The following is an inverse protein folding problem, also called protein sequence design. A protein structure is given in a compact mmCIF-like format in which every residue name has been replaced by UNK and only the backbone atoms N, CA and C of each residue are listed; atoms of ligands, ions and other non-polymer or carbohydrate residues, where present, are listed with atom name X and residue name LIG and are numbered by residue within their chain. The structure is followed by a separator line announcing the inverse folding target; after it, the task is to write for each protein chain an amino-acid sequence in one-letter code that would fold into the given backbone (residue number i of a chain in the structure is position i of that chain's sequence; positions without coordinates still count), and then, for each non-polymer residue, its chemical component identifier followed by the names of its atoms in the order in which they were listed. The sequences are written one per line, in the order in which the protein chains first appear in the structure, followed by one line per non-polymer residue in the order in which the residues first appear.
data_IF_388713987405
#
_entry.id   IF_388713987405
#
_cell.length_a   1.000
_cell.length_b   1.000
_cell.length_c   1.000
_cell.angle_alpha   90.00
_cell.angle_beta   90.00
_cell.angle_gamma   90.00
#
_symmetry.space_group_name_H-M   'P 1'
#
loop_
_entity.id
_entity.type
_entity.pdbx_description
1 polymer ?
2 non-polymer ?
3 non-polymer ?
4 non-polymer ?
5 non-polymer ?
6 water ?
#
# COMPACT_ATOMS: atom_id res chain seq x y z
N UNK A 2 21.86 -30.36 1.05
CA UNK A 2 21.53 -29.10 1.77
C UNK A 2 20.40 -28.33 1.07
N UNK A 3 19.38 -27.91 1.83
CA UNK A 3 18.25 -27.21 1.19
C UNK A 3 18.64 -25.80 0.76
N UNK A 4 17.79 -25.17 -0.03
CA UNK A 4 17.87 -23.74 -0.29
C UNK A 4 16.80 -23.06 0.55
N UNK A 5 17.13 -21.93 1.14
CA UNK A 5 16.15 -21.16 1.92
C UNK A 5 15.43 -20.16 1.00
N UNK A 6 14.10 -20.13 1.08
CA UNK A 6 13.32 -19.10 0.38
C UNK A 6 12.81 -18.12 1.45
N UNK A 7 13.37 -16.92 1.47
CA UNK A 7 13.00 -15.93 2.49
C UNK A 7 11.95 -14.96 1.95
N UNK A 8 10.71 -15.15 2.45
CA UNK A 8 9.54 -14.35 2.06
C UNK A 8 9.52 -13.08 2.91
N UNK A 9 9.34 -11.93 2.26
CA UNK A 9 9.13 -10.70 2.97
C UNK A 9 7.74 -10.15 2.59
N UNK A 10 7.69 -9.05 1.86
CA UNK A 10 6.38 -8.53 1.38
C UNK A 10 6.01 -9.28 0.11
N UNK A 11 5.97 -10.59 0.23
CA UNK A 11 5.61 -11.48 -0.85
C UNK A 11 5.10 -12.78 -0.27
N UNK A 12 4.06 -12.65 0.56
CA UNK A 12 3.49 -13.77 1.29
C UNK A 12 2.55 -14.60 0.40
N UNK A 13 3.12 -15.25 -0.60
CA UNK A 13 2.31 -15.99 -1.58
C UNK A 13 3.18 -17.12 -2.15
N UNK A 14 2.53 -18.08 -2.85
CA UNK A 14 3.25 -19.09 -3.61
C UNK A 14 3.20 -18.80 -5.13
N UNK A 15 2.10 -18.19 -5.64
CA UNK A 15 1.96 -17.88 -7.09
C UNK A 15 2.90 -16.77 -7.50
N UNK A 16 3.42 -16.84 -8.73
CA UNK A 16 4.24 -15.77 -9.31
C UNK A 16 5.31 -15.30 -8.32
N UNK A 17 6.20 -16.23 -7.90
CA UNK A 17 7.21 -15.88 -6.90
C UNK A 17 8.59 -16.28 -7.41
N UNK A 18 9.31 -15.35 -8.09
CA UNK A 18 10.56 -15.71 -8.71
C UNK A 18 11.55 -16.42 -7.74
N UNK A 19 11.67 -15.93 -6.50
CA UNK A 19 12.66 -16.51 -5.61
C UNK A 19 12.33 -17.98 -5.30
N UNK A 20 11.07 -18.24 -4.98
CA UNK A 20 10.59 -19.59 -4.69
C UNK A 20 10.91 -20.55 -5.83
N UNK A 21 10.57 -20.16 -7.06
CA UNK A 21 10.86 -21.05 -8.18
C UNK A 21 12.32 -21.15 -8.49
N UNK A 22 13.05 -20.02 -8.47
CA UNK A 22 14.51 -20.09 -8.72
C UNK A 22 15.16 -21.13 -7.78
N UNK A 23 14.72 -21.11 -6.51
CA UNK A 23 15.28 -22.04 -5.55
C UNK A 23 14.83 -23.48 -5.80
N UNK A 24 13.54 -23.69 -6.00
CA UNK A 24 13.00 -25.05 -6.15
C UNK A 24 13.63 -25.72 -7.36
N UNK A 25 13.89 -24.96 -8.42
CA UNK A 25 14.53 -25.59 -9.60
C UNK A 25 15.90 -26.15 -9.29
N UNK A 26 16.56 -25.64 -8.23
CA UNK A 26 17.89 -26.14 -7.86
C UNK A 26 17.91 -27.27 -6.84
N UNK A 27 16.86 -27.41 -6.04
CA UNK A 27 16.88 -28.45 -4.99
C UNK A 27 15.73 -28.24 -4.03
N UNK A 28 15.72 -29.04 -2.93
CA UNK A 28 14.70 -28.95 -1.88
C UNK A 28 14.76 -27.58 -1.27
N UNK A 29 13.59 -27.07 -0.86
CA UNK A 29 13.51 -25.76 -0.26
C UNK A 29 12.87 -25.81 1.14
N UNK A 30 13.21 -24.81 1.94
CA UNK A 30 12.48 -24.48 3.17
C UNK A 30 12.19 -22.98 3.09
N UNK A 31 10.96 -22.56 3.41
CA UNK A 31 10.60 -21.15 3.35
C UNK A 31 10.94 -20.54 4.71
N UNK A 32 11.14 -19.23 4.75
CA UNK A 32 11.37 -18.52 6.02
C UNK A 32 10.68 -17.19 5.98
N UNK A 33 10.04 -16.85 7.08
CA UNK A 33 9.63 -15.48 7.35
C UNK A 33 10.33 -15.03 8.64
N UNK A 34 10.88 -13.82 8.60
CA UNK A 34 11.39 -13.20 9.83
C UNK A 34 10.47 -12.08 10.27
N UNK A 35 9.97 -12.24 11.49
CA UNK A 35 9.17 -11.22 12.20
C UNK A 35 10.10 -10.16 12.77
N UNK A 36 10.25 -9.07 12.01
CA UNK A 36 11.34 -8.09 12.16
C UNK A 36 10.76 -6.87 12.91
N UNK A 37 11.37 -6.53 14.05
CA UNK A 37 10.82 -5.40 14.82
C UNK A 37 10.81 -4.09 14.03
N UNK A 38 11.68 -3.96 13.02
CA UNK A 38 11.69 -2.73 12.23
C UNK A 38 10.36 -2.53 11.46
N UNK A 39 9.66 -3.65 11.17
CA UNK A 39 8.36 -3.56 10.49
C UNK A 39 7.20 -3.83 11.46
N UNK A 40 7.48 -4.45 12.60
CA UNK A 40 6.39 -4.93 13.47
C UNK A 40 6.08 -4.02 14.65
N UNK A 41 6.90 -3.00 14.84
CA UNK A 41 6.59 -2.02 15.84
C UNK A 41 5.67 -0.99 15.18
N UNK A 42 4.43 -1.41 14.93
CA UNK A 42 3.42 -0.62 14.22
C UNK A 42 2.10 -0.93 14.93
N UNK A 43 0.98 -0.46 14.40
CA UNK A 43 -0.31 -0.62 15.10
C UNK A 43 -0.81 -2.08 15.13
N UNK A 44 -1.63 -2.41 16.14
CA UNK A 44 -2.15 -3.79 16.25
C UNK A 44 -2.82 -4.28 14.97
N UNK A 45 -3.68 -3.46 14.34
CA UNK A 45 -4.31 -3.88 13.09
C UNK A 45 -3.31 -4.37 12.01
N UNK A 46 -2.19 -3.65 11.86
CA UNK A 46 -1.20 -3.97 10.82
C UNK A 46 -0.30 -5.16 11.25
N UNK A 47 -0.01 -5.26 12.54
CA UNK A 47 0.77 -6.41 12.99
C UNK A 47 -0.05 -7.65 12.70
N UNK A 48 -1.33 -7.61 13.08
CA UNK A 48 -2.20 -8.76 12.91
C UNK A 48 -2.46 -9.10 11.45
N UNK A 49 -2.65 -8.09 10.61
CA UNK A 49 -2.82 -8.38 9.18
C UNK A 49 -1.57 -9.13 8.63
N UNK A 50 -0.39 -8.64 8.99
CA UNK A 50 0.84 -9.32 8.53
C UNK A 50 0.93 -10.76 9.14
N UNK A 51 0.82 -10.87 10.48
CA UNK A 51 0.84 -12.18 11.12
C UNK A 51 -0.14 -13.18 10.52
N UNK A 52 -1.39 -12.76 10.30
CA UNK A 52 -2.39 -13.71 9.80
C UNK A 52 -2.15 -14.15 8.37
N UNK A 53 -1.59 -13.26 7.56
CA UNK A 53 -1.11 -13.69 6.23
C UNK A 53 0.13 -14.61 6.24
N UNK A 54 1.01 -14.47 7.23
CA UNK A 54 2.12 -15.40 7.44
C UNK A 54 1.56 -16.78 7.85
N UNK A 55 0.58 -16.77 8.75
CA UNK A 55 -0.13 -17.96 9.12
C UNK A 55 -0.76 -18.66 7.90
N UNK A 56 -1.45 -17.89 7.05
CA UNK A 56 -2.04 -18.42 5.80
C UNK A 56 -0.97 -19.02 4.87
N UNK A 57 0.20 -18.38 4.80
CA UNK A 57 1.25 -18.86 3.93
C UNK A 57 1.78 -20.18 4.49
N UNK A 58 1.94 -20.24 5.82
CA UNK A 58 2.32 -21.54 6.41
C UNK A 58 1.27 -22.61 6.07
N UNK A 59 0.00 -22.27 6.22
CA UNK A 59 -1.02 -23.27 5.89
C UNK A 59 -0.86 -23.72 4.45
N UNK A 60 -0.59 -22.77 3.59
CA UNK A 60 -0.40 -23.08 2.14
C UNK A 60 0.79 -24.03 1.93
N UNK A 61 1.91 -23.72 2.59
CA UNK A 61 3.09 -24.61 2.54
C UNK A 61 2.67 -26.01 3.06
N UNK A 62 2.05 -26.07 4.25
CA UNK A 62 1.65 -27.38 4.84
C UNK A 62 0.74 -28.15 3.89
N UNK A 63 -0.28 -27.48 3.36
CA UNK A 63 -1.25 -28.16 2.48
C UNK A 63 -0.53 -28.83 1.29
N UNK A 64 0.64 -28.29 0.91
CA UNK A 64 1.40 -28.85 -0.23
C UNK A 64 2.53 -29.78 0.25
N UNK A 65 2.59 -30.01 1.56
CA UNK A 65 3.54 -30.97 2.13
C UNK A 65 4.91 -30.34 2.44
N UNK A 66 4.97 -29.00 2.44
CA UNK A 66 6.22 -28.26 2.60
C UNK A 66 6.40 -27.58 3.96
N UNK A 67 7.55 -26.92 4.11
CA UNK A 67 7.99 -26.41 5.42
C UNK A 67 8.27 -24.90 5.38
N UNK A 68 7.54 -24.13 6.19
CA UNK A 68 7.76 -22.69 6.33
C UNK A 68 8.19 -22.41 7.78
N UNK A 69 9.44 -22.01 7.96
CA UNK A 69 9.94 -21.47 9.26
C UNK A 69 9.52 -20.03 9.52
N UNK A 70 9.23 -19.72 10.78
CA UNK A 70 8.95 -18.33 11.15
C UNK A 70 9.73 -18.01 12.37
N UNK A 71 10.67 -17.07 12.25
CA UNK A 71 11.56 -16.70 13.36
C UNK A 71 11.35 -15.21 13.70
N UNK A 72 11.65 -14.83 14.94
CA UNK A 72 11.36 -13.47 15.41
C UNK A 72 12.68 -12.79 15.77
N UNK A 73 12.93 -11.61 15.20
CA UNK A 73 14.17 -10.89 15.52
C UNK A 73 14.78 -10.16 14.33
N UNK A 74 16.02 -9.70 14.49
CA UNK A 74 16.70 -8.95 13.41
C UNK A 74 17.05 -9.92 12.27
N UNK A 75 16.72 -9.57 11.00
CA UNK A 75 17.03 -10.50 9.89
C UNK A 75 18.51 -10.92 9.82
N UNK A 76 19.45 -10.04 10.18
CA UNK A 76 20.87 -10.37 10.02
C UNK A 76 21.36 -11.32 11.11
N UNK A 77 20.52 -11.54 12.15
CA UNK A 77 20.75 -12.61 13.14
C UNK A 77 19.96 -13.86 12.73
N UNK A 78 18.68 -13.70 12.41
CA UNK A 78 17.80 -14.86 12.23
C UNK A 78 18.00 -15.56 10.88
N UNK A 79 18.25 -14.80 9.81
CA UNK A 79 18.47 -15.47 8.53
C UNK A 79 19.72 -16.36 8.59
N UNK A 80 20.85 -15.83 9.10
CA UNK A 80 21.98 -16.73 9.26
C UNK A 80 21.74 -17.85 10.24
N UNK A 81 20.97 -17.62 11.29
CA UNK A 81 20.58 -18.71 12.16
C UNK A 81 19.89 -19.86 11.40
N UNK A 82 18.80 -19.54 10.71
CA UNK A 82 18.11 -20.54 9.94
C UNK A 82 19.07 -21.24 8.94
N UNK A 83 19.89 -20.48 8.21
CA UNK A 83 20.78 -21.10 7.22
C UNK A 83 21.74 -22.10 7.92
N UNK A 84 22.24 -21.76 9.10
CA UNK A 84 23.12 -22.71 9.83
C UNK A 84 22.33 -23.91 10.28
N UNK A 85 21.19 -23.69 10.92
CA UNK A 85 20.44 -24.80 11.50
C UNK A 85 19.95 -25.77 10.42
N UNK A 86 19.67 -25.23 9.24
CA UNK A 86 19.23 -26.08 8.14
C UNK A 86 20.36 -26.62 7.27
N UNK A 87 21.58 -26.13 7.51
CA UNK A 87 22.66 -26.35 6.54
C UNK A 87 22.33 -25.92 5.11
N UNK A 88 21.67 -24.77 4.99
CA UNK A 88 21.23 -24.32 3.68
C UNK A 88 22.41 -23.96 2.78
N UNK A 89 22.28 -24.22 1.48
CA UNK A 89 23.37 -23.92 0.55
C UNK A 89 23.37 -22.45 0.12
N UNK A 90 22.18 -21.85 0.09
CA UNK A 90 22.01 -20.46 -0.28
C UNK A 90 20.64 -19.99 0.13
N UNK A 91 20.47 -18.67 0.15
CA UNK A 91 19.17 -18.03 0.47
C UNK A 91 18.72 -17.24 -0.75
N UNK A 92 17.45 -17.37 -1.09
CA UNK A 92 16.84 -16.62 -2.20
C UNK A 92 15.74 -15.70 -1.66
N UNK A 93 15.63 -14.49 -2.25
CA UNK A 93 14.54 -13.56 -1.87
C UNK A 93 14.32 -12.59 -3.04
N UNK A 94 13.18 -11.90 -3.04
CA UNK A 94 12.95 -10.87 -4.04
C UNK A 94 13.62 -9.57 -3.58
N UNK A 95 14.34 -8.95 -4.51
CA UNK A 95 14.94 -7.62 -4.27
C UNK A 95 13.96 -6.61 -3.62
N UNK A 96 14.44 -5.87 -2.62
CA UNK A 96 13.69 -4.70 -2.09
C UNK A 96 14.49 -3.42 -2.38
N UNK A 97 13.92 -2.44 -3.06
CA UNK A 97 14.69 -1.27 -3.46
C UNK A 97 14.57 -0.10 -2.45
N UNK A 98 14.04 -0.40 -1.26
CA UNK A 98 13.81 0.62 -0.25
C UNK A 98 15.08 0.83 0.59
N UNK A 99 15.22 2.02 1.20
CA UNK A 99 16.37 2.24 2.05
C UNK A 99 16.54 1.15 3.11
N UNK A 100 15.47 0.78 3.80
CA UNK A 100 15.58 -0.29 4.80
C UNK A 100 15.83 -1.69 4.16
N UNK A 101 15.16 -1.96 3.04
CA UNK A 101 15.39 -3.17 2.27
C UNK A 101 16.85 -3.31 1.91
N UNK A 102 17.46 -2.23 1.41
CA UNK A 102 18.88 -2.29 1.03
C UNK A 102 19.78 -2.41 2.24
N UNK A 103 19.45 -1.66 3.30
CA UNK A 103 20.26 -1.75 4.52
C UNK A 103 20.22 -3.19 5.05
N UNK A 104 19.00 -3.69 5.28
CA UNK A 104 18.81 -5.00 5.92
C UNK A 104 19.49 -6.11 5.06
N UNK A 105 19.18 -6.12 3.76
CA UNK A 105 19.77 -7.15 2.89
C UNK A 105 21.28 -7.11 2.76
N UNK A 106 21.84 -5.90 2.78
CA UNK A 106 23.31 -5.71 2.95
C UNK A 106 23.87 -6.33 4.23
N UNK A 107 23.22 -6.06 5.37
CA UNK A 107 23.64 -6.65 6.64
C UNK A 107 23.46 -8.17 6.63
N UNK A 108 22.39 -8.65 6.00
CA UNK A 108 22.19 -10.13 5.92
C UNK A 108 23.30 -10.79 5.06
N UNK A 109 23.58 -10.19 3.92
CA UNK A 109 24.64 -10.72 3.07
C UNK A 109 25.99 -10.74 3.78
N UNK A 110 26.26 -9.74 4.60
CA UNK A 110 27.50 -9.70 5.37
C UNK A 110 27.58 -10.83 6.37
N UNK A 111 26.47 -11.11 7.04
CA UNK A 111 26.50 -12.07 8.11
C UNK A 111 26.35 -13.52 7.63
N UNK A 112 25.83 -13.72 6.43
CA UNK A 112 25.68 -15.08 5.87
C UNK A 112 26.99 -15.60 5.33
N UNK A 113 27.31 -16.86 5.60
CA UNK A 113 28.49 -17.46 5.01
C UNK A 113 28.17 -18.16 3.68
N UNK A 114 26.93 -18.01 3.21
CA UNK A 114 26.50 -18.56 1.91
C UNK A 114 25.86 -17.40 1.12
N UNK A 115 25.68 -17.55 -0.21
CA UNK A 115 25.11 -16.49 -1.02
C UNK A 115 23.68 -16.13 -0.62
N UNK A 116 23.37 -14.86 -0.72
CA UNK A 116 21.99 -14.38 -0.76
C UNK A 116 21.71 -13.96 -2.22
N UNK A 117 20.82 -14.71 -2.89
CA UNK A 117 20.51 -14.45 -4.29
C UNK A 117 19.22 -13.66 -4.34
N UNK A 118 19.26 -12.41 -4.83
CA UNK A 118 18.04 -11.56 -4.89
C UNK A 118 17.55 -11.46 -6.31
N UNK A 119 16.27 -11.73 -6.52
CA UNK A 119 15.69 -11.68 -7.86
C UNK A 119 14.66 -10.53 -7.91
N UNK A 120 14.46 -9.95 -9.10
CA UNK A 120 13.53 -8.82 -9.26
C UNK A 120 12.09 -9.27 -8.91
N UNK A 121 11.41 -8.54 -8.03
CA UNK A 121 10.00 -8.76 -7.75
C UNK A 121 9.13 -8.52 -9.01
N UNK A 122 8.04 -9.27 -9.17
CA UNK A 122 7.20 -9.04 -10.37
C UNK A 122 6.55 -7.61 -10.29
N UNK A 123 6.65 -6.85 -11.35
CA UNK A 123 6.03 -5.51 -11.42
C UNK A 123 5.40 -5.37 -12.80
N UNK A 124 4.61 -4.33 -13.01
CA UNK A 124 4.20 -3.91 -14.36
C UNK A 124 5.34 -3.10 -14.92
N UNK A 125 5.84 -2.14 -14.13
CA UNK A 125 7.09 -1.46 -14.44
C UNK A 125 7.97 -1.39 -13.20
N UNK A 126 9.28 -1.65 -13.35
CA UNK A 126 10.18 -1.61 -12.18
C UNK A 126 10.49 -0.18 -11.67
N UNK A 127 10.83 -0.06 -10.38
CA UNK A 127 11.00 1.25 -9.72
C UNK A 127 12.32 1.92 -10.10
N UNK A 128 13.24 1.16 -10.67
CA UNK A 128 14.65 1.56 -10.71
C UNK A 128 15.17 1.69 -12.14
N UNK A 129 14.29 1.97 -13.07
CA UNK A 129 14.67 2.39 -14.43
C UNK A 129 15.52 3.67 -14.38
N UNK A 130 16.39 3.88 -15.37
CA UNK A 130 17.34 5.00 -15.27
C UNK A 130 16.62 6.34 -15.30
N UNK A 131 15.66 6.49 -16.20
CA UNK A 131 14.97 7.79 -16.33
C UNK A 131 14.07 8.12 -15.15
N UNK A 132 14.18 9.32 -14.62
CA UNK A 132 13.28 9.77 -13.55
C UNK A 132 12.07 10.47 -14.16
N UNK A 133 10.88 10.05 -13.80
CA UNK A 133 9.69 10.75 -14.29
C UNK A 133 9.00 11.33 -13.08
N UNK A 134 8.54 12.58 -13.18
CA UNK A 134 7.69 13.15 -12.11
C UNK A 134 6.21 13.06 -12.46
N UNK A 135 5.92 12.68 -13.71
CA UNK A 135 4.58 12.75 -14.25
C UNK A 135 4.19 11.36 -14.69
N UNK A 136 2.94 10.99 -14.43
CA UNK A 136 2.51 9.63 -14.60
C UNK A 136 2.39 9.29 -16.10
N UNK A 137 1.90 10.21 -16.93
CA UNK A 137 1.68 9.83 -18.35
C UNK A 137 2.93 9.31 -19.06
N UNK A 138 4.04 10.06 -19.00
CA UNK A 138 5.27 9.59 -19.69
C UNK A 138 5.83 8.26 -19.11
N UNK A 139 5.69 8.08 -17.82
CA UNK A 139 6.12 6.83 -17.17
C UNK A 139 5.26 5.66 -17.69
N UNK A 140 3.93 5.88 -17.74
CA UNK A 140 2.96 4.82 -18.07
C UNK A 140 3.12 4.33 -19.52
N UNK A 141 3.66 5.18 -20.39
CA UNK A 141 3.83 4.81 -21.79
C UNK A 141 4.91 3.75 -21.98
N UNK A 142 5.76 3.56 -20.98
CA UNK A 142 6.81 2.52 -21.09
C UNK A 142 6.20 1.13 -20.91
N UNK A 143 4.98 1.06 -20.38
CA UNK A 143 4.32 -0.22 -20.14
C UNK A 143 3.68 -0.71 -21.41
N UNK A 144 3.97 -1.95 -21.74
CA UNK A 144 3.45 -2.51 -22.99
C UNK A 144 2.56 -3.73 -22.80
N UNK A 145 1.98 -3.92 -21.60
CA UNK A 145 1.23 -5.14 -21.29
C UNK A 145 2.01 -6.07 -20.38
N UNK A 146 1.32 -6.82 -19.54
CA UNK A 146 1.95 -7.68 -18.53
C UNK A 146 2.65 -8.87 -19.14
N UNK A 147 3.80 -9.22 -18.59
CA UNK A 147 4.39 -10.52 -18.86
C UNK A 147 3.55 -11.62 -18.16
N UNK A 148 3.68 -12.86 -18.63
CA UNK A 148 2.94 -13.91 -17.95
C UNK A 148 3.46 -14.18 -16.54
N UNK A 149 2.56 -14.44 -15.59
CA UNK A 149 3.08 -14.77 -14.29
C UNK A 149 3.64 -16.19 -14.23
N UNK A 150 4.44 -16.45 -13.20
CA UNK A 150 5.05 -17.75 -12.95
C UNK A 150 4.03 -18.58 -12.21
N UNK A 151 3.98 -19.90 -12.48
CA UNK A 151 3.05 -20.77 -11.75
C UNK A 151 3.52 -20.93 -10.29
N UNK A 152 2.60 -21.28 -9.38
CA UNK A 152 3.00 -21.79 -8.06
C UNK A 152 3.52 -23.21 -8.21
N UNK A 153 4.28 -23.68 -7.20
CA UNK A 153 4.69 -25.05 -7.21
C UNK A 153 3.47 -25.92 -7.15
N UNK A 154 3.66 -27.20 -7.45
CA UNK A 154 2.59 -28.18 -7.23
C UNK A 154 2.50 -28.77 -5.83
N UNK A 155 3.45 -29.64 -5.53
CA UNK A 155 3.69 -30.09 -4.18
C UNK A 155 5.06 -29.54 -3.81
N UNK A 156 5.30 -29.35 -2.51
CA UNK A 156 6.58 -28.85 -2.02
C UNK A 156 7.36 -29.96 -1.32
N UNK A 157 8.71 -29.89 -1.34
CA UNK A 157 9.51 -30.94 -0.73
C UNK A 157 9.36 -30.91 0.77
N UNK A 158 9.36 -32.08 1.38
CA UNK A 158 9.31 -32.23 2.82
C UNK A 158 10.50 -31.50 3.50
N UNK A 159 10.24 -30.89 4.64
CA UNK A 159 11.33 -30.40 5.49
C UNK A 159 10.83 -30.19 6.90
N UNK A 160 11.73 -29.87 7.84
CA UNK A 160 11.32 -29.62 9.22
C UNK A 160 10.72 -28.22 9.35
N UNK A 161 9.69 -28.09 10.18
CA UNK A 161 9.12 -26.75 10.43
C UNK A 161 9.53 -26.23 11.82
N UNK A 162 9.89 -24.96 11.92
CA UNK A 162 10.18 -24.35 13.23
C UNK A 162 9.55 -22.97 13.39
N UNK A 163 9.27 -22.60 14.65
CA UNK A 163 8.87 -21.24 14.98
C UNK A 163 7.38 -21.03 15.17
N UNK A 164 7.01 -20.02 15.98
CA UNK A 164 5.58 -19.83 16.28
C UNK A 164 5.11 -18.53 15.67
N UNK A 165 3.84 -18.49 15.27
CA UNK A 165 3.23 -17.27 14.76
C UNK A 165 2.24 -16.69 15.79
N UNK A 166 2.65 -15.61 16.47
CA UNK A 166 1.86 -15.01 17.53
C UNK A 166 0.44 -14.64 17.07
N UNK A 167 -0.50 -14.77 17.99
CA UNK A 167 -1.87 -14.35 17.78
C UNK A 167 -2.13 -12.99 18.42
N UNK A 168 -2.38 -11.98 17.59
CA UNK A 168 -2.52 -10.62 18.13
C UNK A 168 -3.87 -9.99 17.81
N UNK A 169 -4.32 -9.05 18.63
CA UNK A 169 -5.68 -8.57 18.50
C UNK A 169 -5.66 -7.40 17.51
N UNK A 170 -6.28 -7.56 16.33
CA UNK A 170 -6.38 -6.47 15.34
C UNK A 170 -7.25 -5.29 15.79
N UNK A 171 -8.24 -5.56 16.65
CA UNK A 171 -9.13 -4.50 17.12
C UNK A 171 -10.24 -4.18 16.14
N UNK A 172 -10.33 -4.92 15.04
CA UNK A 172 -11.35 -4.70 14.02
C UNK A 172 -11.42 -5.93 13.14
N UNK A 173 -12.50 -6.08 12.34
CA UNK A 173 -12.65 -7.20 11.41
C UNK A 173 -11.63 -7.16 10.27
N UNK A 174 -10.76 -8.19 10.19
CA UNK A 174 -9.80 -8.29 9.06
C UNK A 174 -10.46 -8.91 7.83
N UNK A 175 -9.98 -8.58 6.63
CA UNK A 175 -10.37 -9.40 5.48
C UNK A 175 -9.91 -10.85 5.68
N UNK A 176 -10.40 -11.78 4.86
CA UNK A 176 -9.88 -13.15 4.92
C UNK A 176 -8.41 -13.18 4.44
N UNK A 177 -7.49 -13.63 5.31
CA UNK A 177 -6.08 -13.58 4.91
C UNK A 177 -5.70 -14.67 3.89
N UNK A 178 -4.62 -14.45 3.16
CA UNK A 178 -4.02 -15.48 2.34
C UNK A 178 -4.39 -15.44 0.87
N UNK A 179 -3.57 -16.10 0.05
CA UNK A 179 -3.65 -15.91 -1.39
C UNK A 179 -4.84 -16.62 -2.01
N UNK A 180 -5.33 -17.66 -1.36
CA UNK A 180 -6.54 -18.28 -1.91
C UNK A 180 -7.72 -17.27 -1.86
N UNK A 181 -7.84 -16.54 -0.74
CA UNK A 181 -8.88 -15.51 -0.63
C UNK A 181 -8.62 -14.35 -1.58
N UNK A 182 -7.35 -13.97 -1.74
CA UNK A 182 -7.00 -12.87 -2.62
C UNK A 182 -7.38 -13.18 -4.05
N UNK A 183 -6.91 -14.34 -4.54
CA UNK A 183 -7.21 -14.76 -5.92
C UNK A 183 -8.74 -14.92 -6.17
N UNK A 184 -9.47 -15.46 -5.21
CA UNK A 184 -10.96 -15.52 -5.35
C UNK A 184 -11.52 -14.11 -5.50
N UNK A 185 -10.99 -13.18 -4.70
CA UNK A 185 -11.44 -11.80 -4.76
C UNK A 185 -11.14 -11.17 -6.12
N UNK A 186 -9.97 -11.46 -6.65
CA UNK A 186 -9.56 -10.88 -7.92
C UNK A 186 -10.52 -11.38 -9.04
N UNK A 187 -10.78 -12.68 -9.03
CA UNK A 187 -11.55 -13.29 -10.12
C UNK A 187 -13.03 -12.80 -10.10
N UNK A 188 -13.57 -12.62 -8.89
CA UNK A 188 -14.91 -12.03 -8.74
C UNK A 188 -15.00 -10.59 -9.21
N UNK A 189 -13.97 -9.79 -8.94
CA UNK A 189 -13.95 -8.42 -9.36
C UNK A 189 -13.88 -8.34 -10.87
N UNK A 190 -13.00 -9.15 -11.46
CA UNK A 190 -12.79 -9.03 -12.89
C UNK A 190 -14.07 -9.43 -13.63
N UNK A 191 -14.85 -10.32 -13.00
CA UNK A 191 -16.06 -10.85 -13.64
C UNK A 191 -17.19 -9.84 -13.45
N UNK A 192 -17.38 -9.40 -12.22
CA UNK A 192 -18.60 -8.66 -11.87
C UNK A 192 -18.47 -7.13 -12.02
N UNK A 193 -17.31 -6.59 -11.62
CA UNK A 193 -17.17 -5.15 -11.44
C UNK A 193 -16.34 -4.47 -12.53
N UNK A 194 -15.41 -5.21 -13.12
CA UNK A 194 -14.49 -4.58 -14.06
C UNK A 194 -15.19 -3.75 -15.15
N UNK A 195 -16.27 -4.28 -15.78
CA UNK A 195 -16.93 -3.57 -16.87
C UNK A 195 -17.26 -2.10 -16.61
N UNK A 196 -17.63 -1.75 -15.38
CA UNK A 196 -17.97 -0.37 -15.09
C UNK A 196 -16.98 0.34 -14.19
N UNK A 197 -15.74 -0.16 -14.17
CA UNK A 197 -14.77 0.31 -13.20
C UNK A 197 -14.50 1.78 -13.49
N UNK A 198 -14.44 2.13 -14.77
CA UNK A 198 -14.09 3.50 -15.12
C UNK A 198 -15.22 4.42 -14.62
N UNK A 199 -16.44 3.90 -14.64
CA UNK A 199 -17.61 4.70 -14.30
C UNK A 199 -17.91 4.75 -12.79
N UNK A 200 -17.28 3.86 -12.02
CA UNK A 200 -17.65 3.68 -10.62
C UNK A 200 -16.48 3.78 -9.62
N UNK A 201 -15.27 4.02 -10.11
CA UNK A 201 -14.10 4.02 -9.21
C UNK A 201 -13.95 5.29 -8.37
N UNK A 202 -14.78 6.31 -8.62
CA UNK A 202 -14.70 7.54 -7.83
C UNK A 202 -15.81 7.62 -6.80
N UNK A 203 -16.55 6.54 -6.60
CA UNK A 203 -17.49 6.48 -5.44
C UNK A 203 -16.78 6.69 -4.10
N UNK A 204 -17.43 7.40 -3.21
CA UNK A 204 -16.90 7.55 -1.87
C UNK A 204 -16.89 6.23 -1.11
N UNK A 205 -17.83 5.33 -1.42
CA UNK A 205 -17.84 4.04 -0.72
C UNK A 205 -16.80 3.03 -1.23
N UNK A 206 -16.18 3.34 -2.37
CA UNK A 206 -15.15 2.45 -2.98
C UNK A 206 -15.67 1.10 -3.42
N UNK A 207 -16.99 1.00 -3.58
CA UNK A 207 -17.60 -0.28 -3.94
C UNK A 207 -17.54 -0.61 -5.43
N UNK A 208 -17.04 0.32 -6.24
CA UNK A 208 -16.75 0.03 -7.67
C UNK A 208 -15.38 -0.62 -7.89
N UNK A 209 -14.57 -0.64 -6.83
CA UNK A 209 -13.18 -1.11 -6.93
C UNK A 209 -12.99 -2.52 -6.40
N UNK A 210 -11.75 -3.01 -6.47
CA UNK A 210 -11.48 -4.40 -6.14
C UNK A 210 -11.35 -4.64 -4.64
N UNK A 211 -10.95 -3.64 -3.87
CA UNK A 211 -10.68 -3.86 -2.43
C UNK A 211 -9.55 -4.87 -2.17
N UNK A 212 -8.59 -4.92 -3.10
CA UNK A 212 -7.48 -5.83 -3.03
C UNK A 212 -6.20 -5.21 -2.48
N UNK A 213 -6.20 -3.89 -2.25
CA UNK A 213 -4.94 -3.26 -1.78
C UNK A 213 -4.31 -3.95 -0.54
N UNK A 214 -5.14 -4.42 0.41
CA UNK A 214 -4.48 -4.99 1.58
C UNK A 214 -3.67 -6.24 1.23
N UNK A 215 -4.12 -6.95 0.20
CA UNK A 215 -3.32 -8.08 -0.34
C UNK A 215 -2.12 -7.61 -1.15
N UNK A 216 -2.29 -6.60 -2.02
CA UNK A 216 -1.14 -6.10 -2.80
C UNK A 216 -0.03 -5.60 -1.85
N UNK A 217 -0.41 -4.92 -0.79
CA UNK A 217 0.59 -4.28 0.10
C UNK A 217 1.55 -5.30 0.70
N UNK A 218 1.04 -6.48 1.04
CA UNK A 218 1.85 -7.55 1.58
C UNK A 218 2.37 -8.56 0.52
N UNK A 219 2.11 -8.32 -0.77
CA UNK A 219 2.54 -9.25 -1.81
C UNK A 219 1.79 -10.58 -1.78
N UNK A 220 0.64 -10.62 -1.08
CA UNK A 220 -0.21 -11.80 -1.07
C UNK A 220 -0.76 -12.00 -2.48
N UNK A 221 -0.89 -10.91 -3.20
CA UNK A 221 -1.30 -10.97 -4.61
C UNK A 221 -0.25 -10.27 -5.48
N UNK A 222 0.24 -10.97 -6.52
CA UNK A 222 1.18 -10.38 -7.47
C UNK A 222 0.48 -9.32 -8.33
N UNK A 223 1.09 -8.12 -8.50
CA UNK A 223 0.46 -7.17 -9.42
C UNK A 223 0.61 -7.60 -10.90
N UNK A 224 1.70 -8.28 -11.22
CA UNK A 224 1.84 -8.88 -12.55
C UNK A 224 0.70 -9.89 -12.89
N UNK A 225 0.42 -10.81 -11.97
CA UNK A 225 -0.68 -11.76 -12.18
C UNK A 225 -2.01 -11.00 -12.37
N UNK A 226 -2.25 -10.00 -11.52
CA UNK A 226 -3.49 -9.19 -11.61
C UNK A 226 -3.58 -8.51 -12.95
N UNK A 227 -2.49 -7.86 -13.37
CA UNK A 227 -2.51 -7.14 -14.66
C UNK A 227 -2.73 -8.12 -15.85
N UNK A 228 -2.06 -9.27 -15.77
CA UNK A 228 -2.19 -10.33 -16.80
C UNK A 228 -3.62 -10.86 -16.88
N UNK A 229 -4.22 -11.11 -15.72
CA UNK A 229 -5.58 -11.61 -15.71
C UNK A 229 -6.58 -10.56 -16.25
N UNK A 230 -6.40 -9.29 -15.85
CA UNK A 230 -7.27 -8.21 -16.36
C UNK A 230 -7.15 -8.04 -17.87
N UNK A 231 -5.92 -8.18 -18.37
CA UNK A 231 -5.67 -8.07 -19.82
C UNK A 231 -6.24 -9.23 -20.64
N UNK A 232 -6.30 -10.40 -20.02
CA UNK A 232 -6.94 -11.55 -20.67
C UNK A 232 -8.46 -11.37 -20.68
N UNK A 233 -8.96 -10.73 -19.63
CA UNK A 233 -10.38 -10.39 -19.60
C UNK A 233 -10.68 -9.34 -20.68
N UNK A 234 -9.91 -8.25 -20.65
CA UNK A 234 -10.09 -7.14 -21.60
C UNK A 234 -11.47 -6.49 -21.51
N UNK A 235 -11.85 -5.73 -22.53
CA UNK A 235 -13.02 -4.81 -22.39
C UNK A 235 -12.62 -3.46 -21.82
N UNK A 236 -13.56 -2.54 -21.61
CA UNK A 236 -13.15 -1.15 -21.23
C UNK A 236 -12.67 -0.92 -19.78
N UNK A 237 -13.40 -1.43 -18.81
CA UNK A 237 -12.86 -1.40 -17.48
C UNK A 237 -11.37 -1.77 -17.48
N UNK A 238 -10.97 -2.68 -18.37
CA UNK A 238 -9.71 -3.43 -18.17
C UNK A 238 -8.50 -2.50 -18.25
N UNK A 239 -8.48 -1.62 -19.26
CA UNK A 239 -7.32 -0.73 -19.45
C UNK A 239 -7.19 0.22 -18.26
N UNK A 240 -8.33 0.70 -17.78
CA UNK A 240 -8.35 1.74 -16.75
C UNK A 240 -7.92 1.13 -15.39
N UNK A 241 -8.36 -0.10 -15.14
CA UNK A 241 -7.96 -0.78 -13.90
C UNK A 241 -6.46 -1.07 -13.90
N UNK A 242 -5.91 -1.42 -15.05
CA UNK A 242 -4.49 -1.71 -15.11
C UNK A 242 -3.69 -0.40 -14.94
N UNK A 243 -4.25 0.70 -15.44
CA UNK A 243 -3.68 2.02 -15.22
C UNK A 243 -3.50 2.32 -13.73
N UNK A 244 -4.45 1.88 -12.91
CA UNK A 244 -4.34 2.06 -11.48
C UNK A 244 -3.32 1.17 -10.79
N UNK A 245 -3.28 -0.11 -11.17
CA UNK A 245 -2.13 -0.97 -10.80
C UNK A 245 -0.85 -0.25 -11.10
N UNK A 246 -0.78 0.41 -12.27
CA UNK A 246 0.46 1.12 -12.63
C UNK A 246 0.75 2.31 -11.71
N UNK A 247 -0.30 2.97 -11.18
CA UNK A 247 -0.05 4.03 -10.18
C UNK A 247 0.72 3.50 -8.94
N UNK A 248 0.47 2.25 -8.58
CA UNK A 248 1.23 1.63 -7.49
C UNK A 248 2.72 1.59 -7.82
N UNK A 249 3.05 1.13 -9.03
CA UNK A 249 4.43 1.07 -9.48
C UNK A 249 5.04 2.46 -9.67
N UNK A 250 4.22 3.41 -10.15
CA UNK A 250 4.65 4.82 -10.23
C UNK A 250 5.06 5.33 -8.85
N UNK A 251 4.33 4.91 -7.82
CA UNK A 251 4.64 5.36 -6.44
C UNK A 251 6.04 4.83 -6.02
N UNK A 252 6.32 3.55 -6.24
CA UNK A 252 7.66 2.98 -5.96
C UNK A 252 8.76 3.67 -6.77
N UNK A 253 8.46 3.91 -8.06
CA UNK A 253 9.35 4.68 -8.96
C UNK A 253 9.70 6.06 -8.36
N UNK A 254 8.68 6.75 -7.84
CA UNK A 254 8.87 8.13 -7.36
C UNK A 254 9.79 8.10 -6.13
N UNK A 255 9.48 7.23 -5.19
CA UNK A 255 10.25 7.20 -3.92
C UNK A 255 11.66 6.72 -4.22
N UNK A 256 11.81 5.84 -5.21
CA UNK A 256 13.15 5.41 -5.64
C UNK A 256 14.02 6.53 -6.26
N UNK A 257 13.47 7.28 -7.21
CA UNK A 257 14.23 8.35 -7.85
C UNK A 257 14.28 9.61 -7.00
N UNK A 258 13.34 9.78 -6.10
CA UNK A 258 13.23 11.01 -5.32
C UNK A 258 13.08 10.70 -3.83
N UNK A 259 14.09 10.02 -3.25
CA UNK A 259 13.92 9.47 -1.89
C UNK A 259 13.68 10.58 -0.88
N UNK A 260 14.11 11.79 -1.23
CA UNK A 260 13.95 12.93 -0.32
C UNK A 260 12.50 13.41 -0.26
N UNK A 261 11.61 12.85 -1.07
CA UNK A 261 10.21 13.22 -0.90
C UNK A 261 9.58 12.67 0.38
N UNK A 262 10.29 11.74 1.05
CA UNK A 262 9.90 11.38 2.43
C UNK A 262 10.15 12.52 3.42
N UNK A 263 10.91 13.54 3.01
CA UNK A 263 11.30 14.63 3.92
C UNK A 263 10.64 15.96 3.59
N UNK A 264 10.29 16.16 2.32
CA UNK A 264 9.87 17.46 1.82
C UNK A 264 9.12 17.39 0.48
N UNK A 265 8.33 18.42 0.17
CA UNK A 265 7.62 18.39 -1.12
C UNK A 265 8.52 18.10 -2.32
N UNK A 266 8.00 17.31 -3.26
CA UNK A 266 8.66 17.13 -4.55
C UNK A 266 8.79 18.47 -5.28
N UNK A 267 7.76 19.29 -5.22
CA UNK A 267 7.85 20.65 -5.77
C UNK A 267 8.63 21.57 -4.83
N UNK A 268 9.82 22.02 -5.27
CA UNK A 268 10.66 22.84 -4.39
C UNK A 268 10.01 24.17 -4.03
N UNK A 269 9.04 24.62 -4.82
CA UNK A 269 8.34 25.87 -4.50
C UNK A 269 7.56 25.80 -3.19
N UNK A 270 7.23 24.58 -2.76
CA UNK A 270 6.40 24.38 -1.55
C UNK A 270 7.20 24.03 -0.31
N UNK A 271 8.52 23.99 -0.43
CA UNK A 271 9.32 23.50 0.68
C UNK A 271 9.37 24.48 1.85
N UNK A 272 8.99 25.72 1.55
CA UNK A 272 8.83 26.76 2.57
C UNK A 272 7.37 27.13 2.90
N UNK A 273 6.42 26.23 2.62
CA UNK A 273 5.02 26.52 2.95
C UNK A 273 4.82 26.66 4.46
N UNK A 274 4.17 27.74 4.90
CA UNK A 274 4.05 27.94 6.35
C UNK A 274 2.92 27.10 6.94
N UNK A 275 3.16 25.81 7.12
CA UNK A 275 2.22 24.92 7.79
C UNK A 275 2.00 25.39 9.23
N UNK A 276 0.87 24.99 9.80
CA UNK A 276 0.52 25.51 11.10
C UNK A 276 0.23 24.37 12.03
N UNK A 277 1.23 24.02 12.84
CA UNK A 277 1.02 22.98 13.83
C UNK A 277 0.03 23.46 14.87
N UNK A 278 -0.75 22.53 15.38
CA UNK A 278 -1.92 22.86 16.16
C UNK A 278 -2.53 21.55 16.61
N UNK A 279 -2.27 21.20 17.88
CA UNK A 279 -2.59 19.88 18.40
C UNK A 279 -4.08 19.63 18.27
N UNK A 280 -4.86 20.61 18.71
CA UNK A 280 -6.31 20.47 18.73
C UNK A 280 -6.86 20.15 17.35
N UNK A 281 -6.46 20.93 16.35
CA UNK A 281 -6.85 20.72 14.96
C UNK A 281 -6.35 19.40 14.40
N UNK A 282 -5.11 19.05 14.68
CA UNK A 282 -4.63 17.71 14.29
C UNK A 282 -5.60 16.63 14.83
N UNK A 283 -6.00 16.74 16.09
CA UNK A 283 -6.83 15.71 16.71
C UNK A 283 -8.24 15.70 16.12
N UNK A 284 -8.77 16.89 15.83
CA UNK A 284 -10.10 17.00 15.24
C UNK A 284 -10.12 16.26 13.90
N UNK A 285 -9.06 16.45 13.11
CA UNK A 285 -8.96 15.77 11.82
C UNK A 285 -8.76 14.29 12.07
N UNK A 286 -7.77 13.95 12.89
CA UNK A 286 -7.39 12.57 13.08
C UNK A 286 -8.59 11.72 13.53
N UNK A 287 -9.44 12.29 14.40
CA UNK A 287 -10.57 11.53 14.92
C UNK A 287 -11.86 11.78 14.13
N UNK A 288 -11.75 12.45 12.98
CA UNK A 288 -12.94 12.80 12.20
C UNK A 288 -13.95 13.63 13.00
N UNK A 289 -13.50 14.70 13.65
CA UNK A 289 -14.43 15.60 14.39
C UNK A 289 -14.28 17.03 13.90
N UNK A 290 -14.20 17.16 12.57
CA UNK A 290 -13.96 18.43 11.92
C UNK A 290 -15.24 19.25 11.78
N UNK A 291 -16.37 18.56 11.82
CA UNK A 291 -17.68 19.17 11.51
C UNK A 291 -17.91 19.23 10.01
N UNK A 292 -17.03 18.59 9.26
CA UNK A 292 -17.20 18.46 7.82
C UNK A 292 -17.60 17.02 7.49
N UNK A 293 -18.86 16.81 7.08
CA UNK A 293 -19.43 15.46 6.99
C UNK A 293 -18.55 14.46 6.22
N UNK A 294 -18.15 14.82 5.00
CA UNK A 294 -17.33 13.95 4.17
C UNK A 294 -16.04 13.57 4.92
N UNK A 295 -15.35 14.56 5.46
CA UNK A 295 -14.05 14.30 6.06
C UNK A 295 -14.24 13.39 7.30
N UNK A 296 -15.29 13.69 8.06
CA UNK A 296 -15.56 12.98 9.31
C UNK A 296 -15.99 11.55 9.05
N UNK A 297 -16.82 11.38 8.03
CA UNK A 297 -17.18 10.05 7.58
C UNK A 297 -15.93 9.26 7.19
N UNK A 298 -15.06 9.88 6.39
CA UNK A 298 -13.86 9.18 5.90
C UNK A 298 -13.03 8.71 7.09
N UNK A 299 -12.76 9.61 8.04
CA UNK A 299 -11.79 9.28 9.08
C UNK A 299 -12.36 8.28 10.08
N UNK A 300 -13.68 8.33 10.28
CA UNK A 300 -14.39 7.36 11.13
C UNK A 300 -14.45 5.96 10.47
N UNK A 301 -14.67 5.93 9.15
CA UNK A 301 -14.56 4.65 8.46
C UNK A 301 -13.13 4.05 8.57
N UNK A 302 -12.12 4.89 8.34
CA UNK A 302 -10.70 4.46 8.44
C UNK A 302 -10.35 3.91 9.85
N UNK A 303 -10.75 4.63 10.89
CA UNK A 303 -10.51 4.16 12.26
C UNK A 303 -11.15 2.80 12.48
N UNK A 304 -12.38 2.62 11.98
CA UNK A 304 -13.18 1.42 12.30
C UNK A 304 -12.80 0.23 11.45
N UNK A 305 -12.27 0.48 10.24
CA UNK A 305 -12.14 -0.63 9.27
C UNK A 305 -10.70 -0.88 8.75
N UNK A 306 -9.85 0.14 8.77
CA UNK A 306 -8.52 0.01 8.17
C UNK A 306 -8.51 0.13 6.65
N UNK A 307 -9.62 0.58 6.05
CA UNK A 307 -9.69 0.81 4.59
C UNK A 307 -10.50 2.07 4.24
N UNK A 308 -10.21 2.70 3.11
CA UNK A 308 -10.95 3.87 2.63
C UNK A 308 -10.83 3.88 1.11
N UNK A 309 -11.88 4.35 0.42
CA UNK A 309 -11.84 4.45 -1.04
C UNK A 309 -10.81 5.51 -1.38
N UNK A 310 -10.30 5.44 -2.60
CA UNK A 310 -9.44 6.47 -3.14
C UNK A 310 -10.07 7.86 -3.07
N UNK A 311 -11.35 7.96 -3.44
CA UNK A 311 -12.03 9.27 -3.44
C UNK A 311 -12.16 9.80 -2.01
N UNK A 312 -12.37 8.93 -1.03
CA UNK A 312 -12.36 9.41 0.35
C UNK A 312 -10.95 9.81 0.84
N UNK A 313 -9.94 9.04 0.43
CA UNK A 313 -8.58 9.26 0.89
C UNK A 313 -8.12 10.64 0.44
N UNK A 314 -8.32 10.93 -0.84
CA UNK A 314 -7.84 12.18 -1.41
C UNK A 314 -8.56 13.39 -0.76
N UNK A 315 -9.87 13.27 -0.51
CA UNK A 315 -10.60 14.30 0.26
C UNK A 315 -10.14 14.45 1.70
N UNK A 316 -9.99 13.34 2.42
CA UNK A 316 -9.57 13.44 3.82
C UNK A 316 -8.15 14.03 3.92
N UNK A 317 -7.25 13.58 3.05
CA UNK A 317 -5.83 14.01 3.09
C UNK A 317 -5.70 15.48 2.68
N UNK A 318 -6.32 15.85 1.57
CA UNK A 318 -6.21 17.23 1.14
C UNK A 318 -6.80 18.19 2.16
N UNK A 319 -7.88 17.78 2.82
CA UNK A 319 -8.49 18.67 3.80
C UNK A 319 -7.49 19.09 4.86
N UNK A 320 -6.76 18.10 5.38
CA UNK A 320 -5.75 18.32 6.40
C UNK A 320 -4.71 19.33 5.90
N UNK A 321 -4.20 19.10 4.69
CA UNK A 321 -3.10 19.89 4.13
C UNK A 321 -3.59 21.30 3.73
N UNK A 322 -4.66 21.35 2.95
CA UNK A 322 -5.09 22.61 2.31
C UNK A 322 -6.06 23.40 3.18
N UNK A 323 -7.11 22.77 3.69
CA UNK A 323 -8.06 23.51 4.53
C UNK A 323 -7.54 23.75 5.95
N UNK A 324 -6.71 22.84 6.45
CA UNK A 324 -6.27 22.92 7.85
C UNK A 324 -4.82 23.36 8.02
N UNK A 325 -4.06 23.27 6.93
CA UNK A 325 -2.67 23.68 6.92
C UNK A 325 -1.83 22.84 7.86
N UNK A 326 -2.28 21.61 8.14
CA UNK A 326 -1.59 20.75 9.09
C UNK A 326 -0.30 20.25 8.46
N UNK A 327 0.79 20.22 9.24
CA UNK A 327 2.01 19.60 8.73
C UNK A 327 1.73 18.21 8.15
N UNK A 328 2.09 18.02 6.89
CA UNK A 328 1.70 16.81 6.17
C UNK A 328 2.34 15.54 6.71
N UNK A 329 3.58 15.64 7.22
CA UNK A 329 4.36 14.46 7.61
C UNK A 329 3.66 13.73 8.76
N UNK A 330 3.32 14.45 9.81
CA UNK A 330 2.56 13.84 10.89
C UNK A 330 1.28 13.13 10.38
N UNK A 331 0.49 13.86 9.61
CA UNK A 331 -0.77 13.36 9.05
C UNK A 331 -0.55 12.09 8.21
N UNK A 332 0.47 12.14 7.35
CA UNK A 332 0.80 11.03 6.46
C UNK A 332 1.03 9.79 7.29
N UNK A 333 1.86 9.93 8.33
CA UNK A 333 2.24 8.78 9.13
C UNK A 333 1.08 8.24 9.91
N UNK A 334 0.28 9.13 10.51
CA UNK A 334 -0.91 8.72 11.28
C UNK A 334 -1.91 7.97 10.39
N UNK A 335 -2.03 8.42 9.15
CA UNK A 335 -2.89 7.82 8.14
C UNK A 335 -2.44 6.38 7.75
N UNK A 336 -1.16 6.23 7.46
CA UNK A 336 -0.59 4.95 7.11
C UNK A 336 -0.78 3.92 8.21
N UNK A 337 -0.58 4.34 9.47
CA UNK A 337 -0.75 3.45 10.62
C UNK A 337 -2.17 2.91 10.79
N UNK A 338 -3.15 3.62 10.24
CA UNK A 338 -4.54 3.18 10.32
C UNK A 338 -4.93 2.21 9.19
N UNK A 339 -4.12 2.16 8.14
CA UNK A 339 -4.46 1.42 6.91
C UNK A 339 -3.87 0.02 6.93
N UNK A 340 -4.73 -0.99 6.68
CA UNK A 340 -4.20 -2.34 6.45
C UNK A 340 -3.29 -2.40 5.24
N UNK A 341 -3.60 -1.60 4.22
CA UNK A 341 -2.78 -1.60 3.00
C UNK A 341 -1.66 -0.57 3.10
N UNK A 342 -1.46 -0.06 4.31
CA UNK A 342 -0.54 1.09 4.49
C UNK A 342 0.84 0.78 3.97
N UNK A 343 1.35 1.64 3.08
CA UNK A 343 2.53 1.24 2.28
C UNK A 343 3.27 2.57 2.05
N UNK A 344 4.46 2.70 2.62
CA UNK A 344 5.06 4.04 2.77
C UNK A 344 5.12 4.82 1.45
N UNK A 345 5.66 4.20 0.42
CA UNK A 345 5.77 4.90 -0.89
C UNK A 345 4.42 5.28 -1.49
N UNK A 346 3.44 4.39 -1.40
CA UNK A 346 2.16 4.65 -2.01
C UNK A 346 1.42 5.75 -1.25
N UNK A 347 1.44 5.66 0.08
CA UNK A 347 0.84 6.68 0.93
C UNK A 347 1.52 8.03 0.76
N UNK A 348 2.84 8.05 0.67
CA UNK A 348 3.56 9.30 0.39
C UNK A 348 3.16 9.92 -0.97
N UNK A 349 3.13 9.08 -1.99
CA UNK A 349 2.64 9.52 -3.30
C UNK A 349 1.26 10.13 -3.16
N UNK A 350 0.36 9.38 -2.55
CA UNK A 350 -1.03 9.83 -2.47
C UNK A 350 -1.15 11.17 -1.72
N UNK A 351 -0.41 11.29 -0.62
CA UNK A 351 -0.43 12.51 0.19
C UNK A 351 0.15 13.70 -0.57
N UNK A 352 1.29 13.50 -1.22
CA UNK A 352 1.89 14.55 -2.03
C UNK A 352 1.10 14.91 -3.29
N UNK A 353 0.28 13.99 -3.78
CA UNK A 353 -0.64 14.30 -4.87
C UNK A 353 -1.86 15.08 -4.40
N UNK A 354 -2.57 14.51 -3.43
CA UNK A 354 -3.74 15.15 -2.82
C UNK A 354 -3.41 16.50 -2.20
N UNK A 355 -2.18 16.65 -1.68
CA UNK A 355 -1.79 17.85 -1.00
C UNK A 355 -1.26 18.94 -1.90
N UNK A 356 -1.15 18.63 -3.19
CA UNK A 356 -0.65 19.60 -4.17
C UNK A 356 0.82 19.90 -3.94
N UNK A 357 1.60 18.85 -3.65
CA UNK A 357 2.97 19.01 -3.15
C UNK A 357 3.98 18.55 -4.19
N UNK A 358 3.50 18.21 -5.38
CA UNK A 358 4.41 18.07 -6.51
C UNK A 358 4.31 16.77 -7.31
N UNK A 359 3.51 15.83 -6.85
CA UNK A 359 3.32 14.60 -7.60
C UNK A 359 2.45 14.81 -8.85
N UNK A 360 2.94 14.32 -10.00
CA UNK A 360 2.18 14.30 -11.26
C UNK A 360 1.84 15.72 -11.70
N UNK A 361 2.66 16.66 -11.24
CA UNK A 361 2.40 18.08 -11.46
C UNK A 361 0.92 18.41 -11.19
N UNK A 362 0.32 17.73 -10.22
CA UNK A 362 -1.06 18.05 -9.88
C UNK A 362 -1.13 19.50 -9.34
N UNK A 363 -2.07 20.33 -9.86
CA UNK A 363 -1.97 21.77 -9.65
C UNK A 363 -2.46 22.18 -8.26
N UNK A 364 -1.78 23.15 -7.66
CA UNK A 364 -2.16 23.64 -6.33
C UNK A 364 -3.62 24.07 -6.27
N UNK A 365 -4.15 24.58 -7.38
CA UNK A 365 -5.43 25.28 -7.33
C UNK A 365 -6.64 24.34 -7.30
N UNK A 366 -6.43 23.05 -7.49
CA UNK A 366 -7.54 22.13 -7.31
C UNK A 366 -7.84 21.93 -5.83
N UNK A 367 -8.92 22.55 -5.35
CA UNK A 367 -9.33 22.40 -3.95
C UNK A 367 -10.74 21.80 -3.88
N UNK A 368 -10.81 20.62 -3.27
CA UNK A 368 -12.06 19.89 -3.11
C UNK A 368 -13.03 20.75 -2.31
N UNK A 369 -14.22 20.93 -2.87
CA UNK A 369 -15.36 21.41 -2.13
C UNK A 369 -16.08 20.21 -1.51
N UNK A 370 -16.01 20.09 -0.18
CA UNK A 370 -16.41 18.85 0.48
C UNK A 370 -17.92 18.59 0.46
N UNK A 371 -18.74 19.60 0.15
CA UNK A 371 -20.15 19.30 -0.10
C UNK A 371 -20.45 18.82 -1.52
N UNK A 372 -19.92 19.51 -2.53
CA UNK A 372 -19.99 19.04 -3.91
C UNK A 372 -19.42 17.61 -4.05
N UNK A 373 -18.25 17.38 -3.46
CA UNK A 373 -17.60 16.06 -3.54
C UNK A 373 -18.53 14.94 -3.04
N UNK A 374 -19.18 15.20 -1.92
CA UNK A 374 -20.19 14.29 -1.41
C UNK A 374 -21.41 14.19 -2.30
N UNK A 375 -21.84 15.31 -2.86
CA UNK A 375 -23.01 15.28 -3.77
C UNK A 375 -22.74 14.45 -5.01
N UNK A 376 -21.53 14.59 -5.55
CA UNK A 376 -21.15 13.92 -6.77
C UNK A 376 -20.82 12.43 -6.58
N UNK A 377 -20.38 12.03 -5.40
CA UNK A 377 -19.76 10.69 -5.23
C UNK A 377 -20.41 9.81 -4.17
N UNK A 378 -21.55 10.27 -3.66
CA UNK A 378 -22.38 9.51 -2.73
C UNK A 378 -23.89 9.72 -2.99
N UNK A 379 -24.46 8.98 -3.95
CA UNK A 379 -25.74 9.27 -4.60
C UNK A 379 -26.91 9.66 -3.67
N UNK A 380 -27.44 8.68 -2.94
CA UNK A 380 -28.58 8.93 -2.05
C UNK A 380 -28.06 9.20 -0.65
N UNK A 381 -26.77 9.51 -0.55
CA UNK A 381 -26.14 9.81 0.72
C UNK A 381 -26.02 8.60 1.62
N UNK A 382 -26.07 7.42 1.02
CA UNK A 382 -25.96 6.17 1.76
C UNK A 382 -24.64 6.02 2.53
N UNK A 383 -23.55 6.53 1.96
CA UNK A 383 -22.23 6.38 2.57
C UNK A 383 -22.09 7.28 3.79
N UNK A 384 -22.55 8.53 3.67
CA UNK A 384 -22.53 9.46 4.80
C UNK A 384 -23.36 8.92 5.97
N UNK A 385 -24.51 8.34 5.64
CA UNK A 385 -25.43 7.72 6.58
C UNK A 385 -24.84 6.53 7.36
N UNK A 386 -24.02 5.70 6.69
CA UNK A 386 -23.36 4.59 7.38
C UNK A 386 -22.28 5.10 8.32
N UNK A 387 -21.55 6.13 7.91
CA UNK A 387 -20.33 6.46 8.63
C UNK A 387 -20.35 7.70 9.53
N UNK A 388 -21.26 8.63 9.29
CA UNK A 388 -21.47 9.75 10.22
C UNK A 388 -22.92 10.21 10.15
N UNK A 389 -23.85 9.38 10.61
CA UNK A 389 -25.27 9.68 10.44
C UNK A 389 -25.69 10.89 11.29
N UNK A 390 -24.77 11.33 12.13
CA UNK A 390 -24.85 12.63 12.84
C UNK A 390 -25.40 13.70 11.91
N UNK A 391 -24.93 13.67 10.67
CA UNK A 391 -25.09 14.77 9.72
C UNK A 391 -26.20 14.43 8.74
N UNK A 392 -27.21 15.32 8.64
CA UNK A 392 -28.36 15.19 7.74
C UNK A 392 -27.99 15.36 6.27
N UNK A 393 -26.94 16.14 6.01
CA UNK A 393 -26.41 16.30 4.64
C UNK A 393 -24.90 16.51 4.66
N UNK A 394 -24.33 16.72 3.47
CA UNK A 394 -22.90 17.05 3.32
C UNK A 394 -22.54 18.45 3.78
N UNK A 395 -23.57 19.22 4.15
CA UNK A 395 -23.39 20.54 4.74
C UNK A 395 -22.64 20.50 6.06
N UNK A 396 -21.55 21.30 6.13
CA UNK A 396 -20.73 21.40 7.32
C UNK A 396 -21.52 21.92 8.52
N UNK A 397 -21.18 21.43 9.71
CA UNK A 397 -21.99 21.63 10.91
C UNK A 397 -21.04 22.04 12.04
N UNK A 398 -21.03 23.33 12.35
CA UNK A 398 -20.00 23.91 13.21
C UNK A 398 -18.61 23.37 12.87
N UNK A 399 -18.14 23.58 11.62
CA UNK A 399 -16.82 23.15 11.17
C UNK A 399 -15.69 23.76 12.01
N UNK A 400 -14.62 23.00 12.25
CA UNK A 400 -13.51 23.49 13.09
C UNK A 400 -12.81 24.71 12.47
N UNK A 401 -13.01 24.93 11.18
CA UNK A 401 -12.56 26.18 10.56
C UNK A 401 -13.63 26.72 9.65
N UNK A 402 -13.52 28.01 9.35
CA UNK A 402 -14.31 28.63 8.29
C UNK A 402 -13.81 28.16 6.93
N UNK A 403 -14.64 27.39 6.22
CA UNK A 403 -14.23 26.65 5.04
C UNK A 403 -13.82 27.55 3.88
N UNK A 404 -14.60 28.60 3.61
CA UNK A 404 -14.31 29.49 2.51
C UNK A 404 -13.06 30.33 2.80
N UNK A 405 -12.93 30.82 4.03
CA UNK A 405 -11.72 31.52 4.42
C UNK A 405 -10.48 30.63 4.33
N UNK A 406 -10.59 29.42 4.92
CA UNK A 406 -9.52 28.44 4.76
C UNK A 406 -9.16 28.24 3.25
N UNK A 407 -10.15 28.05 2.39
CA UNK A 407 -9.90 27.96 0.95
C UNK A 407 -9.12 29.17 0.43
N UNK A 408 -9.68 30.38 0.63
CA UNK A 408 -9.02 31.60 0.18
C UNK A 408 -7.62 31.76 0.77
N UNK A 409 -7.45 31.40 2.05
CA UNK A 409 -6.14 31.47 2.69
C UNK A 409 -5.10 30.58 1.98
N UNK A 410 -5.39 29.30 1.82
CA UNK A 410 -4.48 28.38 1.10
C UNK A 410 -4.09 28.91 -0.29
N UNK A 411 -5.10 29.27 -1.07
CA UNK A 411 -4.88 29.66 -2.47
C UNK A 411 -4.00 30.90 -2.52
N UNK A 412 -4.29 31.86 -1.66
CA UNK A 412 -3.41 33.03 -1.49
C UNK A 412 -1.96 32.64 -1.20
N UNK A 413 -1.76 31.82 -0.17
CA UNK A 413 -0.43 31.34 0.20
C UNK A 413 0.24 30.58 -0.94
N UNK A 414 -0.52 29.69 -1.58
CA UNK A 414 0.02 28.81 -2.62
C UNK A 414 0.29 29.55 -3.94
N UNK A 415 -0.54 30.56 -4.22
CA UNK A 415 -0.32 31.44 -5.37
C UNK A 415 0.96 32.26 -5.23
N UNK A 416 1.22 32.80 -4.04
CA UNK A 416 2.51 33.43 -3.75
C UNK A 416 3.69 32.49 -3.98
N UNK A 417 3.57 31.24 -3.55
CA UNK A 417 4.70 30.31 -3.56
C UNK A 417 4.99 29.76 -4.95
N UNK A 418 3.94 29.32 -5.65
CA UNK A 418 4.06 28.64 -6.92
C UNK A 418 4.45 29.60 -8.05
N UNK A 419 4.05 30.87 -7.90
CA UNK A 419 4.21 31.83 -8.98
C UNK A 419 5.16 32.96 -8.62
N UNK A 420 5.86 32.82 -7.50
CA UNK A 420 6.81 33.84 -7.04
C UNK A 420 8.25 33.44 -7.30
#
# INVERSE_FOLDING_TARGET
MGPLLVWHRGDLRLHDHPALLEALARGPVVGLVVLDPNNLKTTPRRRAWFLENVRALREAYRARGGALWVLEGLPWEKVPEAARRLKAKAVYALTSHTPYGRYRDGRVREALPVPLHLLPAPHLLPPDLPRAYRVYTPFSRLYRGAAPPLPPPEALPKGPEEGEIPREDPGLPLPEPGEEAALAGLRAFLEAKLPRYAEERDRLDGEGGSRLSPYFALGVLSPRLAAWEAERRGGEGARKWVAELLWRDFSYHLLYHFPWMAERPLDPRFQAFPWQEDEALFQAWYEGKTGVPLVDAAMRELHATGFLSNRARMNAAQFAVKHLLLPWKRCEEAFRHLLLDGDRAVNLQGWQWAGGLGVDAAPYFRVFNPVLQGERHDPEGRWLKRWAPEYPSYAPKDPVVDLEEARRRYLRLARDLARG
#
